data_IF_682611587250
#
_entry.id   IF_682611587250
#
_cell.length_a   1.000
_cell.length_b   1.000
_cell.length_c   1.000
_cell.angle_alpha   90.00
_cell.angle_beta   90.00
_cell.angle_gamma   90.00
#
_symmetry.space_group_name_H-M   'P 1'
#
loop_
_entity.id
_entity.type
_entity.pdbx_description
1 polymer ?
#
# COMPACT_ATOMS: atom_id res chain seq x y z
N UNK A 1 -14.23 -19.84 4.81
CA UNK A 1 -13.83 -18.74 6.00
C UNK A 1 -14.44 -17.64 6.06
N UNK A 2 -15.02 -16.80 7.34
CA UNK A 2 -16.38 -16.06 7.77
C UNK A 2 -15.27 -14.33 7.11
N UNK A 3 -15.45 -13.59 6.77
CA UNK A 3 -15.34 -11.89 6.92
C UNK A 3 -14.74 -11.71 8.10
N UNK A 4 -15.33 -12.19 9.18
CA UNK A 4 -15.14 -11.95 10.56
C UNK A 4 -13.43 -12.11 10.77
N UNK A 5 -13.40 -13.61 10.44
CA UNK A 5 -11.91 -14.20 10.68
C UNK A 5 -11.03 -13.83 9.73
N UNK A 6 -10.88 -13.55 8.89
CA UNK A 6 -10.24 -12.59 7.97
C UNK A 6 -9.73 -11.61 8.03
N UNK A 7 -10.57 -10.36 8.77
CA UNK A 7 -10.62 -9.30 9.56
C UNK A 7 -9.62 -9.21 10.43
N UNK A 8 -9.43 -10.33 11.61
CA UNK A 8 -9.10 -10.60 12.50
C UNK A 8 -7.93 -10.94 12.25
N UNK A 9 -7.31 -11.93 11.19
CA UNK A 9 -5.95 -12.04 11.03
C UNK A 9 -5.69 -10.78 10.39
N UNK A 10 -6.38 -9.68 9.16
CA UNK A 10 -5.32 -8.91 8.84
C UNK A 10 -4.82 -8.46 10.07
N UNK A 11 -5.17 -8.37 10.74
CA UNK A 11 -5.19 -6.57 12.22
C UNK A 11 -4.27 -7.50 13.39
N UNK A 12 -4.57 -8.92 13.21
CA UNK A 12 -3.32 -9.68 13.71
C UNK A 12 -2.06 -9.93 13.65
N UNK A 13 -1.71 -9.43 12.13
CA UNK A 13 -0.79 -9.53 11.26
C UNK A 13 0.70 -9.03 12.18
N UNK A 14 1.79 -9.68 12.46
CA UNK A 14 2.95 -9.14 12.75
C UNK A 14 3.79 -8.23 11.65
N UNK A 15 3.52 -8.58 10.36
CA UNK A 15 3.94 -7.53 9.33
C UNK A 15 3.01 -7.05 8.67
N UNK A 16 3.03 -6.24 8.11
CA UNK A 16 1.75 -5.19 7.25
C UNK A 16 2.93 -4.39 6.11
N UNK A 17 1.98 -4.14 4.85
CA UNK A 17 2.92 -3.73 3.79
C UNK A 17 1.67 -2.89 3.25
N UNK A 18 1.92 -1.42 2.38
CA UNK A 18 1.30 -0.71 2.34
C UNK A 18 1.83 -0.30 0.35
N UNK A 19 0.71 -1.04 -0.43
CA UNK A 19 1.10 -1.10 -1.88
C UNK A 19 0.34 0.10 -2.38
N UNK A 20 1.14 0.77 -3.29
CA UNK A 20 0.52 2.45 -3.66
C UNK A 20 1.66 3.28 -2.90
N UNK A 21 2.54 3.09 -1.86
CA UNK A 21 3.13 3.95 -1.23
C UNK A 21 4.18 5.04 -1.92
N UNK A 22 4.32 6.12 -1.90
CA UNK A 22 5.24 7.26 -2.34
C UNK A 22 5.78 8.32 -1.64
N UNK A 23 6.48 9.32 -2.20
CA UNK A 23 6.69 10.51 -1.88
C UNK A 23 5.91 11.56 -2.27
N UNK A 24 5.24 11.30 -2.96
CA UNK A 24 3.95 12.22 -2.99
C UNK A 24 3.07 12.88 -2.34
N UNK A 25 2.94 13.59 -2.09
CA UNK A 25 1.65 13.79 -0.43
C UNK A 25 0.54 14.51 -1.14
N UNK A 26 0.88 14.34 -2.32
CA UNK A 26 -0.67 14.49 -3.29
C UNK A 26 -1.53 12.70 -3.46
N UNK A 27 -0.95 11.97 -3.50
CA UNK A 27 -1.38 10.69 -3.56
C UNK A 27 -1.84 10.05 -2.57
N UNK A 28 -2.78 9.39 -2.66
CA UNK A 28 -3.80 8.47 -1.40
C UNK A 28 -2.78 7.50 -0.51
N UNK A 29 -1.83 7.15 -1.41
CA UNK A 29 -1.20 5.43 -1.15
C UNK A 29 0.16 6.22 -0.09
N UNK A 30 0.15 7.57 -0.60
CA UNK A 30 1.67 8.49 0.41
C UNK A 30 0.86 8.62 1.68
N UNK A 31 -0.47 9.57 1.72
CA UNK A 31 -1.16 9.58 3.14
C UNK A 31 -1.43 7.90 4.07
N UNK A 32 -1.87 7.61 3.24
CA UNK A 32 -2.01 5.87 4.29
C UNK A 32 -0.50 5.49 4.74
N UNK A 33 0.24 5.28 3.84
CA UNK A 33 2.00 4.48 4.53
C UNK A 33 2.09 5.96 5.40
N UNK A 34 2.27 6.60 5.36
CA UNK A 34 2.47 7.60 6.49
C UNK A 34 1.52 7.97 7.43
N UNK A 35 0.36 7.67 7.42
CA UNK A 35 -0.20 7.14 8.54
C UNK A 35 -0.45 5.91 9.31
N UNK A 36 0.01 5.38 8.21
CA UNK A 36 0.57 3.81 9.12
C UNK A 36 2.54 4.10 9.91
N UNK A 37 2.79 4.50 9.49
CA UNK A 37 4.09 5.28 9.91
C UNK A 37 4.62 6.07 10.80
N UNK A 38 2.63 6.83 11.17
CA UNK A 38 2.88 8.02 12.25
C UNK A 38 2.02 7.58 13.50
N UNK A 39 1.33 6.64 13.23
CA UNK A 39 0.29 5.95 14.12
C UNK A 39 0.88 5.07 14.95
N UNK A 40 1.99 4.39 14.26
CA UNK A 40 2.59 3.45 15.23
C UNK A 40 4.18 4.03 15.16
N UNK A 41 4.75 4.03 16.25
CA UNK A 41 6.16 4.09 15.97
C UNK A 41 6.95 3.13 16.01
N UNK A 42 6.20 1.53 16.26
CA UNK A 42 6.41 0.07 16.10
C UNK A 42 5.58 -0.63 14.91
N UNK A 43 4.68 0.07 14.23
CA UNK A 43 4.08 -1.28 13.37
C UNK A 43 4.90 -0.73 11.81
N UNK A 44 5.14 -2.62 11.39
CA UNK A 44 6.52 -2.45 10.87
C UNK A 44 5.49 -2.77 9.69
N UNK A 45 5.21 -1.70 9.03
CA UNK A 45 4.83 -1.43 7.88
C UNK A 45 5.47 -1.33 6.39
N UNK A 46 5.60 -1.60 5.47
CA UNK A 46 6.81 -1.98 4.61
C UNK A 46 6.12 -1.58 3.58
N UNK A 47 6.51 -0.20 2.86
CA UNK A 47 6.28 0.26 1.52
C UNK A 47 6.44 -0.22 0.23
N UNK A 48 5.54 -0.41 -0.47
CA UNK A 48 5.73 -0.98 -1.78
C UNK A 48 5.57 -0.23 -2.84
N UNK A 49 6.34 -0.06 -3.60
CA UNK A 49 6.69 1.12 -4.82
C UNK A 49 7.50 0.07 -5.94
N UNK A 50 7.12 -0.16 -7.03
CA UNK A 50 7.92 -0.35 -7.87
C UNK A 50 9.03 0.57 -8.66
N UNK A 51 8.50 1.59 -8.75
CA UNK A 51 9.33 2.78 -9.15
C UNK A 51 10.09 3.56 -8.65
N UNK A 52 10.34 3.01 -7.44
CA UNK A 52 11.21 4.07 -6.43
C UNK A 52 11.93 3.23 -5.35
N UNK A 53 12.74 2.85 -4.94
CA UNK A 53 13.51 2.17 -4.23
C UNK A 53 13.46 2.49 -2.70
N UNK A 54 13.13 4.08 -2.72
CA UNK A 54 12.76 4.65 -1.43
C UNK A 54 11.35 5.47 -1.80
N UNK A 55 10.95 6.33 -0.79
CA UNK A 55 9.60 7.08 -0.25
C UNK A 55 10.25 7.79 0.80
N UNK A 56 9.92 8.82 0.62
CA UNK A 56 9.66 10.15 1.97
C UNK A 56 8.57 10.23 2.40
N UNK A 57 8.46 9.98 3.68
CA UNK A 57 7.38 10.54 4.12
C UNK A 57 7.67 10.38 6.30
N UNK A 58 6.97 11.36 6.71
CA UNK A 58 7.36 12.18 7.95
C UNK A 58 8.46 12.49 7.73
N UNK A 59 8.96 13.64 6.91
CA UNK A 59 10.61 14.00 6.93
C UNK A 59 11.93 12.97 6.74
N UNK A 60 11.82 11.46 6.64
CA UNK A 60 12.26 10.32 6.52
C UNK A 60 12.31 9.84 5.28
N UNK A 61 13.50 9.02 5.01
CA UNK A 61 13.33 8.36 3.80
C UNK A 61 12.95 6.64 4.39
N UNK A 62 12.51 6.39 3.98
CA UNK A 62 12.09 4.46 4.31
C UNK A 62 12.06 3.74 2.90
N UNK A 63 12.85 2.74 2.86
CA UNK A 63 13.23 1.95 1.63
C UNK A 63 11.64 1.05 1.42
N UNK A 64 11.49 0.93 0.27
CA UNK A 64 10.64 0.03 -0.41
C UNK A 64 10.81 -1.25 -1.07
N UNK A 65 10.07 -1.87 -1.31
CA UNK A 65 10.28 -3.10 -2.49
C UNK A 65 9.66 -3.01 -3.43
N UNK A 66 9.73 -3.48 -4.45
CA UNK A 66 9.19 -3.29 -5.86
C UNK A 66 7.79 -3.86 -6.03
N UNK A 67 7.71 -4.84 -5.09
CA UNK A 67 6.34 -5.94 -4.89
C UNK A 67 5.81 -6.46 -3.83
N UNK A 68 4.99 -7.44 -3.38
CA UNK A 68 4.48 -8.29 -2.72
C UNK A 68 5.19 -9.31 -2.14
N UNK A 69 5.80 -9.72 -3.65
CA UNK A 69 6.65 -11.25 -4.02
C UNK A 69 8.18 -10.86 -3.03
N UNK A 70 8.29 -9.76 -3.42
CA UNK A 70 9.82 -9.11 -2.75
C UNK A 70 9.54 -9.21 -1.09
N UNK A 71 8.15 -9.32 -0.59
CA UNK A 71 8.21 -9.48 0.87
C UNK A 71 8.90 -10.20 1.71
N UNK A 72 9.89 -9.79 2.60
CA UNK A 72 10.30 -11.04 3.49
C UNK A 72 9.53 -12.68 3.48
N UNK A 73 8.25 -12.38 4.01
CA UNK A 73 7.23 -13.20 4.52
C UNK A 73 6.01 -12.94 4.04
N UNK A 74 5.46 -13.11 2.77
CA UNK A 74 4.46 -12.56 1.82
C UNK A 74 3.23 -13.22 1.79
N UNK A 75 3.28 -14.60 2.26
CA UNK A 75 1.93 -15.36 2.65
C UNK A 75 1.53 -14.59 4.27
N UNK A 76 1.87 -13.84 5.06
CA UNK A 76 2.30 -14.13 6.53
C UNK A 76 2.43 -12.36 6.68
N UNK A 77 1.83 -11.38 5.64
CA UNK A 77 2.00 -10.39 5.59
C UNK A 77 0.40 -9.17 5.15
N UNK A 78 0.07 -8.94 6.10
CA UNK A 78 -1.16 -8.10 5.70
C UNK A 78 -0.98 -6.85 5.12
N UNK A 79 -1.62 -6.68 3.65
CA UNK A 79 -1.72 -5.46 2.98
C UNK A 79 -2.66 -5.06 2.42
N UNK A 80 -2.22 -3.72 2.82
CA UNK A 80 -2.98 -2.61 2.06
C UNK A 80 -2.76 -1.86 1.26
N UNK A 81 -3.48 -2.28 -0.26
CA UNK A 81 -3.15 -1.65 -1.29
C UNK A 81 -4.08 -0.20 -1.98
N UNK A 82 -3.64 0.42 -2.30
CA UNK A 82 -4.17 2.08 -2.61
C UNK A 82 -3.18 2.11 -3.93
N UNK A 83 -3.73 1.45 -4.85
CA UNK A 83 -3.20 1.92 -6.35
C UNK A 83 -4.81 2.59 -7.66
N UNK A 84 -4.23 3.44 -8.33
CA UNK A 84 -4.70 3.78 -9.38
C UNK A 84 -5.16 2.60 -9.85
N UNK A 85 -7.05 2.60 -10.03
CA UNK A 85 -7.15 1.38 -11.33
C UNK A 85 -6.54 2.01 -12.82
N UNK A 86 -5.47 0.72 -13.26
CA UNK A 86 -4.62 1.44 -14.99
C UNK A 86 -6.05 1.71 -15.63
N UNK A 87 -6.29 2.66 -16.37
CA UNK A 87 -6.57 1.87 -17.52
C UNK A 87 -7.06 0.61 -18.44
N UNK A 88 -8.09 -0.12 -17.86
CA UNK A 88 -8.28 -1.25 -18.65
C UNK A 88 -8.33 -0.64 -20.36
N UNK A 89 -6.90 -1.42 -20.54
CA UNK A 89 -6.60 -1.02 -22.08
C UNK A 89 -7.82 -1.16 -23.45
N UNK A 90 -8.37 -0.70 -23.53
CA UNK A 90 -9.79 -0.65 -24.48
C UNK A 90 -10.93 0.23 -24.41
N UNK A 91 -10.88 1.20 -23.26
CA UNK A 91 -12.14 2.43 -23.10
C UNK A 91 -11.07 3.79 -24.12
N UNK A 92 -11.29 4.05 -25.27
CA UNK A 92 -11.40 5.31 -25.68
C UNK A 92 -12.10 6.48 -24.76
N UNK A 93 -11.02 7.47 -24.41
CA UNK A 93 -11.21 8.66 -23.48
C UNK A 93 -11.37 8.64 -22.01
N UNK A 94 -10.48 9.58 -21.66
CA UNK A 94 -10.15 9.86 -20.22
C UNK A 94 -8.95 10.66 -19.73
N UNK A 95 -8.20 11.50 -20.67
CA UNK A 95 -7.91 12.49 -19.71
C UNK A 95 -8.17 13.05 -19.13
N UNK A 96 -8.83 13.10 -18.14
CA UNK A 96 -8.83 14.17 -16.89
C UNK A 96 -9.79 13.81 -15.95
N UNK A 97 -10.05 12.53 -16.13
CA UNK A 97 -11.11 12.12 -14.87
C UNK A 97 -9.84 11.23 -13.53
N UNK A 98 -9.89 11.37 -12.79
CA UNK A 98 -8.95 10.83 -11.60
C UNK A 98 -9.43 9.58 -11.42
N UNK A 99 -8.49 8.11 -11.90
CA UNK A 99 -8.45 7.21 -11.63
C UNK A 99 -9.05 6.64 -10.54
N UNK A 100 -9.91 5.60 -10.14
CA UNK A 100 -10.58 5.34 -9.48
C UNK A 100 -9.69 4.82 -8.65
N UNK A 101 -9.22 5.17 -7.18
CA UNK A 101 -8.69 4.41 -6.09
C UNK A 101 -9.17 3.10 -5.60
N UNK A 102 -8.57 2.22 -5.53
CA UNK A 102 -8.78 0.80 -5.27
C UNK A 102 -8.30 0.56 -3.68
N UNK A 103 -9.28 0.57 -2.50
CA UNK A 103 -8.81 0.08 -1.32
C UNK A 103 -8.94 -1.16 -0.78
N UNK A 104 -8.04 -2.29 -1.16
CA UNK A 104 -8.18 -3.62 -0.91
C UNK A 104 -7.41 -4.02 0.22
N UNK A 105 -7.97 -4.58 1.70
CA UNK A 105 -7.15 -5.69 2.39
C UNK A 105 -7.03 -6.99 2.18
N UNK A 106 -5.60 -7.15 2.05
CA UNK A 106 -5.87 -8.80 1.98
C UNK A 106 -4.72 -9.54 2.96
N UNK A 107 -5.00 -10.62 3.29
CA UNK A 107 -4.01 -11.75 4.37
C UNK A 107 -3.62 -12.70 3.23
#
# INVERSE_FOLDING_TARGET
MSTEANVRNFFASSASAAVGASSNPANFGHRVCAWYLYFYHDLPVTPINPGSATISALEKDHPTVPSVAALPNPKQTSITVITPLGNHQGAPGGKGAKDPIRVAAAW
#
